data_IF_655640719181
#
_entry.id   IF_655640719181
#
_cell.length_a   1.000
_cell.length_b   1.000
_cell.length_c   1.000
_cell.angle_alpha   90.00
_cell.angle_beta   90.00
_cell.angle_gamma   90.00
#
_symmetry.space_group_name_H-M   'P 1'
#
loop_
_entity.id
_entity.type
_entity.pdbx_description
1 polymer ?
#
# COMPACT_ATOMS: atom_id res chain seq x y z
N UNK A 1 3.33 -28.90 2.57
CA UNK A 1 4.02 -28.03 1.44
C UNK A 1 5.00 -26.98 2.09
N UNK A 2 6.29 -27.03 1.26
CA UNK A 2 7.41 -25.88 2.30
C UNK A 2 7.15 -24.54 1.33
N UNK A 3 6.73 -23.48 2.13
CA UNK A 3 6.15 -21.99 1.54
C UNK A 3 7.29 -21.22 0.61
N UNK A 4 8.51 -21.75 1.48
CA UNK A 4 9.49 -20.55 1.14
C UNK A 4 10.15 -21.54 -0.45
N UNK A 5 9.42 -21.82 -1.57
CA UNK A 5 9.64 -22.37 -2.40
C UNK A 5 10.62 -21.32 -3.46
N UNK A 6 11.04 -20.34 -3.58
CA UNK A 6 11.84 -19.36 -4.28
C UNK A 6 12.74 -19.17 -3.50
N UNK A 7 12.77 -18.55 -2.38
CA UNK A 7 13.58 -18.10 -1.23
C UNK A 7 14.51 -19.68 -1.38
N UNK A 8 14.06 -20.87 -0.96
CA UNK A 8 14.98 -21.69 -1.25
C UNK A 8 16.65 -21.76 -2.12
N UNK A 9 16.31 -20.78 -3.19
CA UNK A 9 16.62 -20.63 -4.32
C UNK A 9 18.48 -20.07 -3.62
N UNK A 10 18.25 -19.08 -2.58
CA UNK A 10 19.47 -18.18 -1.92
C UNK A 10 19.55 -18.93 -0.20
N UNK A 11 18.83 -19.62 -0.17
CA UNK A 11 18.90 -19.98 1.50
C UNK A 11 19.39 -21.59 1.53
N UNK A 12 19.20 -22.62 0.39
CA UNK A 12 19.12 -23.65 0.71
C UNK A 12 20.56 -24.49 0.56
N UNK A 13 20.69 -25.44 1.10
CA UNK A 13 22.39 -26.24 0.54
C UNK A 13 23.63 -25.72 0.92
N UNK A 14 24.47 -26.18 0.83
CA UNK A 14 26.15 -25.65 1.19
C UNK A 14 26.68 -24.35 0.29
N UNK A 15 26.37 -24.71 -0.88
CA UNK A 15 26.56 -24.01 -1.78
C UNK A 15 26.21 -22.31 -1.39
N UNK A 16 25.03 -22.01 -0.83
CA UNK A 16 24.35 -20.83 -0.17
C UNK A 16 24.64 -19.95 1.21
N UNK A 17 25.94 -20.86 1.59
CA UNK A 17 26.53 -20.34 2.46
C UNK A 17 26.99 -18.96 2.94
N UNK A 18 27.50 -18.25 1.37
CA UNK A 18 27.77 -16.86 1.71
C UNK A 18 26.75 -16.01 1.39
N UNK A 19 25.83 -16.37 1.00
CA UNK A 19 24.25 -15.84 0.33
C UNK A 19 23.95 -15.99 2.18
N UNK A 20 23.60 -16.98 3.04
CA UNK A 20 23.43 -17.17 4.40
C UNK A 20 23.46 -16.14 5.11
N UNK A 21 25.06 -16.23 4.82
CA UNK A 21 26.38 -15.00 5.50
C UNK A 21 25.57 -13.48 5.69
N UNK A 22 25.32 -13.10 3.96
CA UNK A 22 24.90 -11.80 3.92
C UNK A 22 23.44 -11.55 4.71
N UNK A 23 22.61 -12.88 4.71
CA UNK A 23 21.06 -12.65 4.87
C UNK A 23 21.05 -12.57 6.44
N UNK A 24 22.17 -13.29 7.26
CA UNK A 24 22.58 -12.83 8.78
C UNK A 24 23.01 -11.13 9.42
N UNK A 25 23.59 -10.74 8.19
CA UNK A 25 23.63 -9.11 8.50
C UNK A 25 23.19 -8.16 8.98
N UNK A 26 21.52 -8.68 8.02
CA UNK A 26 19.92 -8.16 8.04
C UNK A 26 19.04 -8.76 8.84
N UNK A 27 19.65 -9.84 9.93
CA UNK A 27 18.83 -9.71 11.09
C UNK A 27 18.49 -11.83 10.85
N UNK A 28 18.97 -12.28 9.84
CA UNK A 28 18.67 -14.08 9.65
C UNK A 28 19.02 -14.66 10.97
N UNK A 29 18.46 -15.50 11.39
CA UNK A 29 18.90 -16.51 12.40
C UNK A 29 18.88 -17.45 11.64
N UNK A 30 19.10 -18.65 12.34
CA UNK A 30 19.05 -20.47 11.82
C UNK A 30 17.92 -20.40 11.28
N UNK A 31 16.52 -20.54 12.46
CA UNK A 31 15.62 -20.71 12.25
C UNK A 31 14.56 -20.04 11.01
N UNK A 32 15.25 -18.87 10.25
CA UNK A 32 14.78 -18.10 9.49
C UNK A 32 14.71 -18.51 7.86
N UNK A 33 15.58 -19.46 7.95
CA UNK A 33 16.30 -19.86 6.22
C UNK A 33 15.05 -20.82 5.79
N UNK A 34 14.34 -21.43 6.72
CA UNK A 34 13.01 -22.29 6.20
C UNK A 34 11.75 -21.07 6.12
N UNK A 35 12.04 -20.63 6.67
CA UNK A 35 10.72 -19.59 6.13
C UNK A 35 10.35 -19.03 5.16
N UNK A 36 9.20 -18.99 4.62
CA UNK A 36 9.03 -18.38 3.38
C UNK A 36 9.37 -16.69 3.42
N UNK A 37 10.60 -15.91 2.73
CA UNK A 37 10.80 -14.89 2.76
C UNK A 37 9.91 -13.57 1.86
N UNK A 38 8.86 -12.81 2.56
CA UNK A 38 8.45 -11.76 2.08
C UNK A 38 8.69 -10.46 2.28
N UNK A 39 8.42 -10.27 1.06
CA UNK A 39 8.68 -8.48 0.60
C UNK A 39 7.82 -7.46 0.61
N UNK A 40 8.22 -6.75 1.10
CA UNK A 40 7.30 -5.38 1.79
C UNK A 40 7.66 -4.23 1.09
N UNK A 41 6.94 -3.91 0.07
CA UNK A 41 7.40 -2.97 -0.81
C UNK A 41 6.92 -1.76 -0.01
N UNK A 42 7.67 -0.82 0.36
CA UNK A 42 7.15 0.47 1.46
C UNK A 42 7.26 1.93 0.46
N UNK A 43 5.84 2.17 0.06
CA UNK A 43 5.70 3.56 -0.68
C UNK A 43 5.43 4.44 0.37
N UNK A 44 6.07 4.53 1.54
CA UNK A 44 6.31 5.76 1.87
C UNK A 44 7.11 6.59 2.06
N UNK A 45 6.39 8.05 2.14
CA UNK A 45 7.51 9.64 1.71
C UNK A 45 6.64 10.71 2.20
N UNK A 46 7.93 10.97 2.72
CA UNK A 46 7.31 12.70 3.43
C UNK A 46 7.40 13.76 1.97
N UNK A 47 7.49 13.57 0.82
CA UNK A 47 7.33 14.13 -0.30
C UNK A 47 5.85 14.76 -0.92
N UNK A 48 4.64 13.48 -0.11
CA UNK A 48 3.45 14.18 -0.72
C UNK A 48 2.31 13.49 0.27
N UNK A 49 1.41 14.12 0.42
CA UNK A 49 0.24 13.66 1.61
C UNK A 49 -0.47 12.08 1.16
N UNK A 50 -0.38 11.79 0.08
CA UNK A 50 -0.62 10.32 -0.32
C UNK A 50 0.10 9.09 0.48
N UNK A 51 1.13 9.27 0.79
CA UNK A 51 2.22 8.80 1.41
C UNK A 51 2.64 8.97 2.32
N UNK A 52 2.52 10.09 3.14
CA UNK A 52 3.28 10.56 4.06
C UNK A 52 3.02 9.51 5.59
N UNK A 53 1.40 9.07 5.32
CA UNK A 53 1.04 8.58 6.80
C UNK A 53 1.29 7.18 6.73
N UNK A 54 1.61 6.70 6.22
CA UNK A 54 1.66 4.91 5.69
C UNK A 54 2.70 4.11 6.49
N UNK A 55 3.83 4.83 7.05
CA UNK A 55 4.86 4.16 7.62
C UNK A 55 4.40 3.08 8.98
N UNK A 56 3.04 3.54 9.73
CA UNK A 56 2.41 2.38 10.53
C UNK A 56 2.15 1.34 10.58
N UNK A 57 1.68 1.34 8.75
CA UNK A 57 1.22 0.54 7.88
C UNK A 57 2.12 -0.61 7.75
N UNK A 58 3.60 -0.41 7.56
CA UNK A 58 4.59 -0.79 7.14
C UNK A 58 5.08 -1.70 8.41
N UNK A 59 5.00 -0.88 9.31
CA UNK A 59 5.84 -1.73 10.76
C UNK A 59 4.54 -2.73 11.06
N UNK A 60 3.54 -2.57 11.19
CA UNK A 60 2.28 -3.67 11.30
C UNK A 60 2.13 -4.29 10.84
N UNK A 61 2.58 -4.12 9.04
CA UNK A 61 2.59 -5.32 8.50
C UNK A 61 3.81 -6.58 8.08
N UNK A 62 4.95 -5.74 8.60
CA UNK A 62 6.29 -6.33 9.40
C UNK A 62 6.39 -7.55 10.17
N UNK A 63 5.66 -6.99 11.74
CA UNK A 63 5.16 -7.68 12.46
C UNK A 63 4.10 -8.62 12.43
N UNK A 64 3.15 -8.64 11.57
CA UNK A 64 2.30 -9.39 11.59
C UNK A 64 3.08 -10.70 10.44
N UNK A 65 3.50 -10.54 9.63
CA UNK A 65 4.56 -11.57 8.64
C UNK A 65 5.46 -11.97 9.35
N UNK A 66 5.78 -11.69 10.42
CA UNK A 66 7.16 -12.54 11.57
C UNK A 66 5.76 -13.70 12.42
N UNK A 67 4.64 -12.55 12.66
CA UNK A 67 3.50 -13.51 14.10
C UNK A 67 3.36 -14.69 12.79
N UNK A 68 3.29 -14.39 11.60
CA UNK A 68 2.89 -15.70 10.46
C UNK A 68 3.14 -16.73 10.50
N UNK A 69 4.79 -16.54 10.97
CA UNK A 69 5.96 -17.25 10.57
C UNK A 69 6.78 -16.81 8.90
N UNK A 70 6.16 -16.05 8.91
CA UNK A 70 7.32 -15.50 7.64
C UNK A 70 8.45 -14.57 7.81
N UNK A 71 9.14 -14.62 6.83
CA UNK A 71 10.69 -13.48 7.45
C UNK A 71 10.41 -12.45 6.40
N UNK A 72 9.83 -11.09 6.71
CA UNK A 72 9.56 -10.27 6.02
C UNK A 72 11.00 -9.62 5.76
N UNK A 73 11.13 -8.37 4.70
CA UNK A 73 12.49 -7.80 4.35
C UNK A 73 11.45 -6.46 3.40
N UNK A 74 11.51 -5.47 4.15
CA UNK A 74 11.03 -4.11 3.72
C UNK A 74 12.08 -3.82 2.80
N UNK A 75 11.51 -3.23 1.69
CA UNK A 75 12.36 -2.42 0.81
C UNK A 75 11.71 -0.87 0.29
N UNK A 76 12.05 0.47 -0.37
CA UNK A 76 11.51 1.27 -0.58
C UNK A 76 10.73 1.39 -2.27
N UNK A 77 9.79 2.42 -2.26
CA UNK A 77 9.17 2.06 -3.60
C UNK A 77 9.38 3.50 -3.80
N UNK A 78 9.84 4.05 -5.37
CA UNK A 78 9.45 5.78 -5.52
C UNK A 78 7.81 6.09 -5.93
N UNK A 79 7.86 7.16 -4.82
CA UNK A 79 5.90 8.40 -5.34
C UNK A 79 6.41 9.25 -5.67
N UNK A 80 5.25 9.47 -6.22
CA UNK A 80 5.15 10.89 -6.81
C UNK A 80 3.86 11.25 -7.26
N UNK A 81 3.30 12.56 -6.77
CA UNK A 81 2.36 12.82 -7.00
C UNK A 81 1.44 13.79 -7.92
N UNK A 82 0.40 13.36 -8.36
CA UNK A 82 0.29 14.93 -9.48
C UNK A 82 -0.17 15.58 -8.95
N UNK A 83 -0.89 15.64 -7.77
CA UNK A 83 -1.46 17.04 -7.21
C UNK A 83 -0.38 17.64 -6.89
N UNK A 84 0.70 17.15 -7.04
CA UNK A 84 2.04 18.55 -6.85
C UNK A 84 2.43 18.56 -8.08
N UNK A 85 2.65 18.22 -8.82
CA UNK A 85 3.46 18.22 -10.45
C UNK A 85 2.22 19.00 -11.06
N UNK A 86 0.95 18.85 -10.79
CA UNK A 86 0.25 19.44 -11.83
C UNK A 86 0.31 21.35 -11.99
N UNK A 87 -0.06 21.23 -13.92
CA UNK A 87 0.11 22.26 -14.30
C UNK A 87 2.11 22.99 -14.47
N UNK A 88 2.66 22.22 -13.99
CA UNK A 88 3.95 22.19 -13.97
C UNK A 88 5.02 20.80 -14.96
N UNK A 89 6.28 21.40 -15.44
CA UNK A 89 6.84 20.25 -16.11
C UNK A 89 7.24 18.97 -15.10
N UNK A 90 6.87 19.37 -13.48
CA UNK A 90 7.19 17.90 -12.92
C UNK A 90 6.41 17.13 -13.16
N UNK A 91 5.25 17.36 -13.76
CA UNK A 91 4.01 16.57 -14.19
C UNK A 91 4.27 15.35 -15.22
N UNK A 92 4.86 15.59 -16.47
CA UNK A 92 5.64 14.62 -16.89
C UNK A 92 6.68 13.31 -16.66
N UNK A 93 6.95 13.50 -14.95
CA UNK A 93 7.13 11.82 -14.28
C UNK A 93 6.30 11.63 -13.33
N UNK A 94 4.95 12.05 -13.56
CA UNK A 94 3.85 11.12 -13.08
C UNK A 94 3.71 10.10 -13.76
N UNK A 95 3.15 9.75 -14.49
CA UNK A 95 2.48 8.58 -15.46
C UNK A 95 4.28 7.81 -15.60
N UNK A 96 5.20 8.18 -16.15
CA UNK A 96 6.65 7.55 -16.08
C UNK A 96 7.23 6.53 -14.88
N UNK A 97 6.13 7.48 -13.61
CA UNK A 97 6.80 6.71 -12.71
C UNK A 97 6.02 5.51 -11.71
N UNK A 98 5.11 4.90 -12.87
CA UNK A 98 4.34 3.61 -12.63
C UNK A 98 5.07 2.94 -12.65
N UNK A 99 5.83 3.30 -14.19
CA UNK A 99 6.42 1.55 -15.01
C UNK A 99 8.05 1.98 -13.64
N UNK A 100 8.40 2.64 -13.60
CA UNK A 100 9.89 2.84 -12.28
C UNK A 100 9.14 1.78 -11.09
N UNK A 101 8.29 2.61 -10.80
CA UNK A 101 7.70 1.50 -9.21
C UNK A 101 7.58 0.29 -9.57
N UNK A 102 6.62 -0.33 -10.79
CA UNK A 102 6.37 -1.63 -11.46
C UNK A 102 8.03 -2.37 -11.37
N UNK A 103 8.78 -1.47 -12.17
CA UNK A 103 10.43 -2.03 -12.14
C UNK A 103 10.96 -2.57 -11.00
N UNK A 104 11.02 -1.44 -9.86
CA UNK A 104 11.36 -1.47 -8.71
C UNK A 104 11.00 -2.29 -8.00
N UNK A 105 9.66 -2.96 -7.56
CA UNK A 105 9.41 -4.25 -7.41
C UNK A 105 9.14 -5.25 -7.48
N UNK A 106 9.23 -5.41 -8.84
CA UNK A 106 9.51 -6.46 -9.77
C UNK A 106 11.18 -7.09 -9.53
N UNK A 107 12.09 -6.27 -9.77
CA UNK A 107 13.29 -5.85 -9.47
C UNK A 107 13.78 -7.10 -8.03
N UNK A 108 13.01 -6.10 -7.22
CA UNK A 108 13.45 -6.47 -6.07
C UNK A 108 12.91 -7.65 -5.20
N UNK A 109 11.99 -7.86 -5.14
CA UNK A 109 11.53 -9.32 -4.93
C UNK A 109 11.90 -10.49 -6.00
N UNK A 110 12.37 -10.59 -7.37
CA UNK A 110 12.88 -11.26 -7.76
C UNK A 110 14.27 -11.64 -8.07
N UNK A 111 14.86 -10.06 -7.48
CA UNK A 111 16.18 -10.31 -7.45
C UNK A 111 17.03 -10.87 -6.28
N UNK A 112 16.10 -10.98 -5.03
CA UNK A 112 16.03 -11.32 -3.80
C UNK A 112 15.51 -12.69 -3.56
N UNK A 113 14.38 -13.33 -4.71
CA UNK A 113 14.02 -14.55 -4.62
C UNK A 113 13.05 -14.94 -3.69
N UNK A 114 12.07 -13.90 -3.12
CA UNK A 114 11.10 -13.94 -1.95
C UNK A 114 9.91 -14.73 -2.62
N UNK A 115 9.54 -15.06 -1.99
CA UNK A 115 8.27 -16.13 -2.02
C UNK A 115 6.67 -15.53 -1.99
N UNK A 116 6.72 -13.80 -1.45
CA UNK A 116 5.55 -13.21 -2.02
C UNK A 116 5.62 -11.85 -1.64
N UNK A 117 4.53 -11.03 -2.11
CA UNK A 117 5.24 -9.55 -1.27
C UNK A 117 3.58 -8.79 -0.95
N UNK A 118 4.07 -8.29 -0.26
CA UNK A 118 2.62 -7.05 0.07
C UNK A 118 3.20 -5.81 -0.08
N UNK A 119 2.38 -5.10 -0.93
CA UNK A 119 2.55 -4.04 -1.61
C UNK A 119 1.77 -2.55 -0.69
N UNK A 120 2.46 -1.62 -0.07
CA UNK A 120 2.06 -0.26 0.57
C UNK A 120 2.06 1.06 -0.14
N UNK A 121 0.98 1.82 -0.45
CA UNK A 121 0.84 2.70 -1.06
C UNK A 121 -0.29 3.38 -1.42
N UNK A 122 -0.17 4.72 -1.35
CA UNK A 122 -1.54 5.39 -1.80
C UNK A 122 -1.47 6.40 -2.59
N UNK A 123 -0.56 7.08 -3.24
CA UNK A 123 -0.61 7.72 -4.87
C UNK A 123 -0.82 7.19 -5.99
N UNK A 124 -1.33 7.87 -6.85
CA UNK A 124 -2.05 7.88 -7.84
C UNK A 124 -1.16 7.01 -9.07
N UNK A 125 -0.05 6.83 -8.82
CA UNK A 125 1.50 5.79 -9.90
C UNK A 125 1.74 4.43 -8.84
N UNK A 126 1.49 5.08 -7.92
CA UNK A 126 1.71 3.56 -6.41
C UNK A 126 0.75 2.54 -6.64
N UNK A 127 -0.78 2.81 -6.82
CA UNK A 127 -1.78 1.93 -6.75
C UNK A 127 -1.42 1.07 -8.54
N UNK A 128 -1.73 1.72 -9.62
CA UNK A 128 -0.91 1.00 -11.09
C UNK A 128 0.27 0.19 -11.11
N UNK A 129 1.08 0.96 -10.21
CA UNK A 129 2.19 0.41 -10.67
C UNK A 129 2.53 -0.53 -9.85
N UNK A 130 2.31 -0.82 -8.48
CA UNK A 130 2.19 -2.06 -7.41
C UNK A 130 1.32 -3.41 -8.30
N UNK A 131 0.50 -2.95 -8.45
CA UNK A 131 -0.35 -3.88 -9.29
C UNK A 131 0.02 -4.61 -10.52
N UNK A 132 0.86 -3.71 -11.35
CA UNK A 132 1.44 -3.98 -12.48
C UNK A 132 2.83 -5.03 -12.56
N UNK A 133 3.32 -4.77 -11.08
CA UNK A 133 4.31 -5.80 -10.34
C UNK A 133 3.98 -7.14 -10.08
N UNK A 134 2.69 -7.08 -9.24
CA UNK A 134 1.61 -7.95 -8.59
C UNK A 134 1.50 -9.25 -9.78
N UNK A 135 1.31 -8.57 -10.72
CA UNK A 135 0.88 -9.49 -12.18
C UNK A 135 1.63 -9.70 -12.69
N UNK A 136 2.75 -9.22 -13.34
CA UNK A 136 4.33 -9.91 -13.60
C UNK A 136 4.93 -10.60 -12.92
N UNK A 137 4.96 -10.59 -11.74
CA UNK A 137 5.75 -11.44 -10.82
C UNK A 137 5.45 -12.91 -10.94
N UNK A 138 3.99 -12.64 -10.68
CA UNK A 138 3.12 -14.05 -10.97
C UNK A 138 3.77 -15.07 -9.27
N UNK A 139 3.65 -14.24 -8.21
CA UNK A 139 3.80 -14.93 -6.78
C UNK A 139 2.78 -14.59 -6.34
N UNK A 140 2.77 -15.07 -4.92
CA UNK A 140 1.58 -14.48 -3.51
C UNK A 140 1.86 -13.26 -3.41
N UNK A 141 0.63 -12.17 -3.46
CA UNK A 141 0.81 -10.64 -3.36
C UNK A 141 -0.61 -9.92 -2.99
N UNK A 142 -0.71 -8.98 -2.06
CA UNK A 142 -1.83 -8.33 -1.73
C UNK A 142 -1.14 -7.03 -1.87
N UNK A 143 -2.05 -6.30 -1.94
CA UNK A 143 -1.79 -4.44 -1.79
C UNK A 143 -2.56 -3.90 -0.62
N UNK A 144 -2.11 -2.88 0.25
CA UNK A 144 -2.67 -2.52 1.29
C UNK A 144 -2.74 -0.83 0.70
N UNK A 145 -4.05 0.06 0.79
CA UNK A 145 -4.20 0.87 0.61
C UNK A 145 -3.74 1.58 1.49
N UNK A 146 -2.96 3.03 1.65
CA UNK A 146 -2.65 3.80 2.13
C UNK A 146 -3.82 5.13 2.78
N UNK A 147 -5.14 4.76 2.34
CA UNK A 147 -6.01 5.52 3.10
C UNK A 147 -6.46 6.78 2.33
N UNK A 148 -7.60 7.48 2.42
CA UNK A 148 -7.82 8.75 1.37
C UNK A 148 -7.76 9.54 2.16
N UNK A 149 -7.49 11.06 2.10
CA UNK A 149 -7.51 12.51 2.64
C UNK A 149 -8.64 12.78 3.68
N UNK A 150 -8.93 12.89 5.29
CA UNK A 150 -10.33 13.54 5.55
C UNK A 150 -10.45 14.90 4.42
N UNK A 151 -11.84 15.21 4.44
CA UNK A 151 -12.68 16.47 3.69
C UNK A 151 -11.91 17.57 4.35
N UNK A 152 -11.62 18.64 3.65
CA UNK A 152 -11.19 20.38 4.20
C UNK A 152 -12.38 20.52 4.50
N UNK A 153 -12.20 21.98 5.44
CA UNK A 153 -13.55 22.75 5.87
C UNK A 153 -13.39 24.91 5.48
N UNK A 154 -14.09 25.04 5.01
CA UNK A 154 -13.75 26.34 4.52
C UNK A 154 -15.62 27.14 4.82
N UNK A 155 -15.65 28.36 6.19
CA UNK A 155 -16.78 28.47 6.10
C UNK A 155 -18.03 27.94 5.83
N UNK A 156 -17.84 26.81 7.02
CA UNK A 156 -19.06 25.83 6.47
C UNK A 156 -19.66 24.93 5.21
N UNK A 157 -18.19 24.92 4.31
CA UNK A 157 -18.44 24.10 2.87
C UNK A 157 -17.51 23.13 3.21
N UNK A 158 -17.29 22.22 2.32
CA UNK A 158 -16.88 20.77 2.38
C UNK A 158 -15.78 20.85 1.28
N UNK A 159 -14.61 20.92 1.77
CA UNK A 159 -13.29 21.03 0.38
C UNK A 159 -12.61 19.73 0.41
N UNK A 160 -11.76 19.91 -0.87
CA UNK A 160 -10.94 18.67 -1.56
C UNK A 160 -10.23 19.57 -2.12
N UNK A 161 -8.87 18.51 -2.83
CA UNK A 161 -7.84 18.95 -3.51
C UNK A 161 -8.58 19.75 -4.68
N UNK A 162 -9.30 19.26 -5.43
CA UNK A 162 -10.53 20.47 -6.40
C UNK A 162 -11.07 21.36 -6.21
N UNK A 163 -11.32 22.01 -4.57
CA UNK A 163 -11.59 23.35 -4.27
C UNK A 163 -10.69 23.90 -4.75
N UNK A 164 -9.20 23.67 -4.29
CA UNK A 164 -8.03 24.41 -4.61
C UNK A 164 -7.54 24.92 -6.04
N UNK A 165 -7.78 24.03 -6.92
CA UNK A 165 -7.45 24.51 -8.52
C UNK A 165 -8.58 24.86 -8.32
N UNK A 166 -10.49 24.97 -8.61
CA UNK A 166 -11.12 25.81 -8.98
C UNK A 166 -10.65 27.49 -8.16
N UNK A 167 -10.77 27.10 -6.99
CA UNK A 167 -10.10 28.64 -5.85
C UNK A 167 -9.58 29.30 -7.14
N UNK A 168 -8.76 29.06 -7.70
CA UNK A 168 -6.97 29.73 -8.29
C UNK A 168 -7.62 30.48 -10.03
N UNK A 169 -9.23 29.18 -10.72
CA UNK A 169 -10.11 29.97 -11.36
C UNK A 169 -10.71 31.48 -11.50
N UNK A 170 -11.22 30.98 -9.61
CA UNK A 170 -12.66 31.78 -9.40
C UNK A 170 -11.58 33.34 -9.25
N UNK A 171 -10.78 32.98 -8.65
CA UNK A 171 -9.62 34.38 -8.21
C UNK A 171 -9.65 34.87 -9.08
N UNK A 172 -8.49 34.55 -10.10
CA UNK A 172 -7.87 35.17 -11.36
C UNK A 172 -8.92 35.61 -12.17
N UNK A 173 -9.98 35.20 -11.71
CA UNK A 173 -11.29 35.89 -12.62
C UNK A 173 -11.84 37.52 -11.71
N UNK A 174 -11.65 37.37 -10.24
CA UNK A 174 -12.14 38.32 -9.50
C UNK A 174 -13.37 38.17 -8.97
N UNK A 175 -13.90 37.01 -8.72
CA UNK A 175 -14.98 36.43 -8.45
C UNK A 175 -15.12 35.67 -6.73
N UNK A 176 -13.68 35.84 -6.73
CA UNK A 176 -13.16 34.94 -4.90
C UNK A 176 -12.53 36.02 -4.48
N UNK A 177 -12.57 36.55 -2.82
CA UNK A 177 -11.61 37.59 -1.73
C UNK A 177 -10.27 36.24 -2.07
N UNK A 178 -9.61 37.61 -1.92
CA UNK A 178 -7.91 37.18 -1.06
C UNK A 178 -8.04 36.29 0.27
N UNK A 179 -8.99 36.62 1.33
CA UNK A 179 -9.42 35.89 2.58
C UNK A 179 -9.66 34.49 2.20
N UNK A 180 -10.88 34.38 1.56
CA UNK A 180 -11.22 33.07 0.76
C UNK A 180 -10.54 31.86 0.14
N UNK A 181 -9.15 32.54 -1.05
CA UNK A 181 -8.72 31.86 -1.53
C UNK A 181 -7.75 31.43 -0.64
N UNK A 182 -7.06 32.35 -0.06
CA UNK A 182 -5.83 31.66 1.43
C UNK A 182 -6.34 31.12 2.14
N UNK A 183 -8.21 30.90 2.32
CA UNK A 183 -8.55 29.78 3.68
C UNK A 183 -9.43 28.84 3.15
N UNK A 184 -8.94 28.69 1.30
CA UNK A 184 -9.09 27.15 0.90
C UNK A 184 -8.09 26.53 0.64
N UNK A 185 -6.80 27.29 0.33
CA UNK A 185 -6.00 26.96 0.07
C UNK A 185 -5.14 26.23 1.56
N UNK A 186 -5.14 26.95 3.06
CA UNK A 186 -4.96 26.00 4.20
C UNK A 186 -6.09 24.79 4.69
N UNK A 187 -6.56 25.67 4.12
CA UNK A 187 -8.29 24.13 4.84
C UNK A 187 -8.33 22.60 3.34
N UNK A 188 -8.01 23.42 2.07
CA UNK A 188 -8.20 21.75 1.39
C UNK A 188 -7.79 20.06 2.02
N UNK A 189 -6.30 20.26 2.57
CA UNK A 189 -5.51 19.20 2.70
C UNK A 189 -5.60 19.22 4.12
N UNK A 190 -6.25 18.93 4.90
CA UNK A 190 -6.15 18.59 6.53
C UNK A 190 -5.50 17.62 6.69
N UNK A 191 -5.05 16.46 6.21
CA UNK A 191 -4.85 15.41 6.77
C UNK A 191 -3.67 14.59 5.60
N UNK A 192 -3.09 14.14 6.13
CA UNK A 192 -2.44 12.56 5.11
C UNK A 192 -3.28 11.91 4.34
N UNK A 193 -3.30 11.27 3.35
CA UNK A 193 -4.13 10.19 2.66
C UNK A 193 -3.93 10.78 1.14
N UNK A 194 -4.73 10.16 0.07
CA UNK A 194 -4.60 10.49 -1.55
C UNK A 194 -6.16 11.12 -0.93
N UNK A 195 -6.10 11.53 -2.58
CA UNK A 195 -6.73 12.69 -3.08
C UNK A 195 -8.52 12.28 -2.40
N UNK A 196 -8.91 13.22 -1.56
CA UNK A 196 -10.35 12.60 -1.30
C UNK A 196 -11.85 13.17 -2.54
N UNK A 197 -11.60 11.67 -2.98
CA UNK A 197 -12.13 11.73 -4.56
C UNK A 197 -11.89 10.34 -5.70
N UNK A 198 -13.06 9.92 -6.09
CA UNK A 198 -12.92 8.74 -7.13
C UNK A 198 -11.99 9.17 -8.32
N UNK A 199 -10.61 9.56 -7.79
CA UNK A 199 -9.45 9.54 -9.10
C UNK A 199 -8.79 8.63 -8.90
N UNK A 200 -7.26 8.32 -9.77
CA UNK A 200 -6.84 7.25 -9.69
C UNK A 200 -7.01 6.58 -8.85
N UNK A 201 -5.84 6.92 -8.02
CA UNK A 201 -6.12 5.95 -6.42
C UNK A 201 -7.23 5.49 -5.77
N UNK A 202 -8.28 6.30 -5.40
CA UNK A 202 -9.72 5.43 -4.95
C UNK A 202 -10.20 4.99 -5.87
N UNK A 203 -10.12 5.11 -6.95
CA UNK A 203 -10.77 4.14 -7.80
C UNK A 203 -10.03 2.61 -8.40
N UNK A 204 -8.73 2.69 -8.36
CA UNK A 204 -7.65 1.42 -8.05
C UNK A 204 -7.70 0.53 -7.20
N UNK A 205 -7.91 1.68 -5.67
CA UNK A 205 -8.46 0.87 -4.28
C UNK A 205 -9.52 -0.21 -4.18
N UNK A 206 -10.61 0.62 -5.10
CA UNK A 206 -12.19 -0.03 -5.26
C UNK A 206 -12.23 -1.42 -6.20
N UNK A 207 -11.24 -1.37 -7.31
CA UNK A 207 -10.86 -2.28 -8.05
C UNK A 207 -10.41 -3.17 -7.62
N UNK A 208 -9.18 -2.82 -6.61
CA UNK A 208 -8.07 -3.89 -6.34
C UNK A 208 -9.25 -4.93 -5.10
N UNK A 209 -9.97 -4.30 -4.29
CA UNK A 209 -11.47 -4.86 -4.06
C UNK A 209 -12.27 -5.94 -4.46
N UNK A 210 -12.73 -5.60 -5.34
CA UNK A 210 -13.29 -6.11 -6.55
C UNK A 210 -12.67 -7.34 -7.16
N UNK A 211 -11.63 -7.35 -7.52
CA UNK A 211 -10.42 -8.24 -7.91
C UNK A 211 -9.89 -9.24 -7.02
N UNK A 212 -10.20 -9.16 -5.77
CA UNK A 212 -9.61 -10.14 -4.47
C UNK A 212 -8.00 -9.53 -4.15
N UNK A 213 -7.39 -8.44 -4.57
CA UNK A 213 -5.94 -8.54 -4.40
C UNK A 213 -5.99 -6.95 -3.41
N UNK A 214 -6.45 -6.92 -3.08
CA UNK A 214 -6.94 -5.60 -1.68
C UNK A 214 -8.09 -6.59 -0.42
N UNK A 215 -7.87 -5.91 0.51
CA UNK A 215 -8.82 -6.19 2.01
C UNK A 215 -10.34 -5.59 1.36
N UNK A 216 -11.32 -6.38 1.90
CA UNK A 216 -12.64 -6.18 2.12
C UNK A 216 -12.80 -4.49 2.69
N UNK A 217 -13.33 -3.51 2.33
CA UNK A 217 -13.24 -2.11 3.11
C UNK A 217 -12.15 -1.31 3.03
N UNK A 218 -11.58 -1.80 2.66
CA UNK A 218 -9.92 -1.17 2.77
C UNK A 218 -10.17 0.62 1.98
N UNK A 219 -10.89 0.26 0.61
CA UNK A 219 -11.11 1.47 -0.28
C UNK A 219 -11.47 2.71 0.89
N UNK A 220 -12.46 2.29 1.02
CA UNK A 220 -13.15 3.56 2.00
C UNK A 220 -12.63 4.32 3.35
N UNK A 221 -11.60 3.71 3.57
CA UNK A 221 -11.25 3.93 4.69
C UNK A 221 -10.32 5.59 5.09
N UNK A 222 -10.42 6.50 5.67
CA UNK A 222 -9.34 7.65 5.51
C UNK A 222 -7.86 7.27 6.32
N UNK A 223 -6.94 7.75 5.90
CA UNK A 223 -5.70 7.16 6.38
C UNK A 223 -5.38 7.60 7.65
N UNK A 224 -5.71 8.70 8.15
CA UNK A 224 -5.75 8.60 9.53
C UNK A 224 -6.07 7.25 10.46
N UNK A 225 -7.39 6.99 9.86
CA UNK A 225 -7.89 5.41 10.43
C UNK A 225 -7.36 4.40 10.02
N UNK A 226 -6.40 4.10 8.49
CA UNK A 226 -5.90 3.36 8.30
C UNK A 226 -5.70 2.13 9.14
N UNK A 227 -4.76 2.44 9.88
CA UNK A 227 -4.15 1.69 11.04
C UNK A 227 -5.35 0.44 11.52
N UNK A 228 -6.79 0.55 11.90
CA UNK A 228 -7.82 0.21 12.00
C UNK A 228 -7.92 -0.66 11.32
N UNK A 229 -7.52 -0.68 10.09
CA UNK A 229 -8.32 -1.68 8.96
C UNK A 229 -7.14 -2.77 8.54
N UNK A 230 -5.93 -2.17 8.98
CA UNK A 230 -4.70 -3.68 8.87
C UNK A 230 -4.96 -4.32 9.83
N UNK A 231 -5.73 -4.24 10.83
CA UNK A 231 -6.08 -4.80 11.96
C UNK A 231 -7.37 -5.86 11.61
N UNK A 232 -7.96 -5.77 10.85
CA UNK A 232 -9.15 -5.49 10.32
C UNK A 232 -10.21 -7.19 9.49
N UNK A 233 -10.37 -8.04 10.53
CA UNK A 233 -11.56 -8.97 10.47
C UNK A 233 -12.19 -8.78 11.43
N UNK A 234 -13.59 -8.31 11.50
CA UNK A 234 -14.63 -7.75 12.04
C UNK A 234 -15.15 -8.89 12.80
N UNK A 235 -14.88 -8.65 13.72
CA UNK A 235 -16.02 -9.93 15.04
C UNK A 235 -17.72 -8.77 15.41
N UNK A 236 -18.07 -9.57 16.22
CA UNK A 236 -19.41 -8.74 17.04
C UNK A 236 -19.11 -7.59 17.79
N UNK A 237 -17.95 -7.53 18.52
CA UNK A 237 -17.71 -6.55 18.73
C UNK A 237 -17.26 -4.77 18.39
N UNK A 238 -16.56 -5.46 16.99
CA UNK A 238 -16.15 -4.47 16.27
C UNK A 238 -16.88 -3.29 15.97
N UNK A 239 -17.51 -1.95 16.66
CA UNK A 239 -18.17 -1.34 16.53
C UNK A 239 -17.98 -0.36 15.18
N UNK A 240 -18.49 -1.13 14.10
CA UNK A 240 -18.38 -0.74 12.99
C UNK A 240 -18.56 0.37 12.34
N UNK A 241 -18.51 1.42 11.95
CA UNK A 241 -18.73 3.01 11.61
C UNK A 241 -19.28 3.51 12.82
N UNK A 242 -18.50 2.96 14.36
CA UNK A 242 -18.98 4.01 15.42
C UNK A 242 -17.30 4.62 15.73
N UNK A 243 -17.39 5.77 16.63
CA UNK A 243 -16.15 6.42 17.16
C UNK A 243 -15.17 5.84 18.21
N UNK A 244 -15.77 4.08 18.25
CA UNK A 244 -14.83 3.34 18.87
C UNK A 244 -14.73 2.33 18.22
N UNK A 245 -14.36 1.92 16.93
CA UNK A 245 -14.44 1.05 16.39
C UNK A 245 -12.90 0.56 16.52
N UNK A 246 -13.28 -0.73 16.91
CA UNK A 246 -12.03 -1.63 17.11
C UNK A 246 -11.74 -3.15 16.43
N UNK A 247 -10.12 -3.54 16.08
CA UNK A 247 -9.87 -4.70 15.60
C UNK A 247 -9.40 -5.68 16.51
N UNK A 248 -10.05 -7.04 16.26
CA UNK A 248 -8.98 -8.05 17.14
C UNK A 248 -7.87 -8.58 16.52
N UNK A 249 -6.64 -8.50 16.91
CA UNK A 249 -5.26 -9.27 16.14
C UNK A 249 -5.80 -10.52 15.66
N UNK A 250 -6.28 -11.36 16.51
CA UNK A 250 -6.62 -12.73 16.37
C UNK A 250 -7.29 -13.06 14.92
N UNK A 251 -7.95 -11.83 14.15
CA UNK A 251 -9.02 -11.83 13.51
C UNK A 251 -8.54 -11.42 12.14
N UNK A 252 -7.14 -10.98 11.96
CA UNK A 252 -6.09 -10.30 11.45
C UNK A 252 -5.17 -11.78 10.71
N UNK A 253 -4.62 -12.51 12.26
CA UNK A 253 -3.75 -13.43 11.63
C UNK A 253 -4.44 -14.56 10.83
N UNK A 254 -5.95 -14.79 11.17
CA UNK A 254 -7.21 -15.67 10.27
C UNK A 254 -7.46 -15.05 8.80
N UNK A 255 -7.16 -13.58 9.02
CA UNK A 255 -7.71 -13.37 7.17
C UNK A 255 -6.71 -13.60 6.66
N UNK A 256 -4.87 -13.26 7.13
CA UNK A 256 -3.70 -13.52 6.35
C UNK A 256 -3.74 -15.08 5.88
N UNK A 257 -3.97 -15.50 6.94
CA UNK A 257 -3.76 -17.10 6.85
C UNK A 257 -5.41 -17.61 5.77
N UNK A 258 -6.44 -17.02 5.88
CA UNK A 258 -7.22 -17.86 4.93
C UNK A 258 -6.90 -16.84 3.02
N UNK A 259 -6.61 -15.54 3.31
CA UNK A 259 -5.94 -15.25 1.82
C UNK A 259 -4.99 -16.20 1.52
N UNK A 260 -3.73 -16.28 2.57
CA UNK A 260 -2.83 -17.19 1.62
C UNK A 260 -3.02 -18.84 1.42
N UNK A 261 -4.15 -19.01 2.03
CA UNK A 261 -5.02 -20.13 1.50
C UNK A 261 -5.58 -20.24 0.42
N UNK A 262 -6.93 -19.22 0.21
CA UNK A 262 -7.11 -19.07 -0.96
C UNK A 262 -6.11 -18.85 -2.26
N UNK A 263 -5.06 -18.31 -2.28
CA UNK A 263 -3.80 -17.99 -3.14
C UNK A 263 -3.39 -19.36 -3.67
N UNK A 264 -2.79 -20.02 -2.51
CA UNK A 264 -2.75 -21.47 -2.74
C UNK A 264 -3.81 -22.45 -3.31
N UNK A 265 -5.00 -21.94 -2.91
CA UNK A 265 -5.66 -23.10 -3.72
C UNK A 265 -6.23 -22.73 -5.17
N UNK A 266 -6.16 -21.49 -5.41
CA UNK A 266 -6.18 -20.93 -6.65
C UNK A 266 -5.09 -21.19 -7.93
N UNK A 267 -3.90 -21.21 -6.92
CA UNK A 267 -2.97 -21.86 -7.85
C UNK A 267 -2.63 -23.35 -8.31
N UNK A 268 -3.20 -24.05 -7.03
CA UNK A 268 -3.44 -25.07 -7.39
C UNK A 268 -4.17 -25.87 -8.45
N UNK A 269 -5.37 -25.02 -8.37
CA UNK A 269 -6.48 -25.15 -9.37
C UNK A 269 -5.70 -24.71 -10.84
N UNK A 270 -5.11 -24.41 -10.82
CA UNK A 270 -4.79 -23.48 -12.58
C UNK A 270 -3.43 -24.60 -12.25
N UNK A 271 -2.77 -25.27 -11.79
CA UNK A 271 -1.77 -26.55 -12.04
C UNK A 271 -2.43 -27.78 -12.74
N UNK A 272 -3.54 -27.39 -12.24
CA UNK A 272 -4.03 -28.67 -12.48
C UNK A 272 -4.83 -28.89 -13.78
N UNK A 273 -5.31 -27.85 -14.93
CA UNK A 273 -5.78 -27.63 -15.97
C UNK A 273 -4.72 -27.31 -17.04
N UNK A 274 -3.24 -27.32 -16.87
CA UNK A 274 -2.30 -28.24 -18.32
C UNK A 274 -2.33 -29.79 -18.72
#
# INVERSE_FOLDING_TARGET
MAYNRRSRLITAGVARSPNRAMLRAVGFGDGDFDKPIVGVANGHSTMNPCNAGIQPLIDRAMAALEGAGAKPQVFGVPTVTDGIGMGTEAMKYSLVSREVIADAIETSVNGQAMDGVLVVGGCDKNMPGGVMAMARMNVPAIYVYGGTIKPGKWKGKDLTIVSAFEAVGSFTAGKLSEEDFQGIERNACPSVGACGGMFTANTMSSSFEALGVSLLGSSQMAAPDAEILLLGATDGFSNIHAPNERVLLSEFEKTVVAEAEFFRTYAARRAGRR
#
